data_IF_248857923432
#
_entry.id   IF_248857923432
#
_cell.length_a   1.000
_cell.length_b   1.000
_cell.length_c   1.000
_cell.angle_alpha   90.00
_cell.angle_beta   90.00
_cell.angle_gamma   90.00
#
_symmetry.space_group_name_H-M   'P 1'
#
loop_
_entity.id
_entity.type
_entity.pdbx_description
1 polymer ?
#
# COMPACT_ATOMS: atom_id res chain seq x y z
N UNK A 1 0.80 -18.13 15.09
CA UNK A 1 -0.10 -17.54 14.59
C UNK A 1 0.53 -17.55 13.09
N UNK A 2 0.92 -18.75 12.40
CA UNK A 2 2.10 -18.22 11.12
C UNK A 2 1.29 -18.90 9.65
N UNK A 3 -0.16 -19.12 9.86
CA UNK A 3 -0.64 -19.51 8.52
C UNK A 3 -1.45 -18.92 7.54
N UNK A 4 -1.39 -17.46 7.44
CA UNK A 4 -2.03 -16.32 7.24
C UNK A 4 -1.27 -16.22 5.83
N UNK A 5 0.07 -16.72 5.55
CA UNK A 5 0.99 -15.93 4.39
C UNK A 5 0.98 -16.39 2.98
N UNK A 6 -0.01 -17.75 3.14
CA UNK A 6 -0.13 -18.70 1.64
C UNK A 6 -1.50 -18.72 0.77
N UNK A 7 -1.61 -17.63 1.03
CA UNK A 7 -2.82 -17.06 0.11
C UNK A 7 -2.40 -15.40 -0.51
N UNK A 8 -1.46 -14.78 -0.36
CA UNK A 8 -1.22 -13.29 -0.76
C UNK A 8 -0.57 -13.56 -2.74
N UNK A 9 -1.43 -13.08 -2.69
CA UNK A 9 -0.84 -12.90 -4.68
C UNK A 9 0.77 -11.67 -3.93
N UNK A 10 1.45 -12.21 -4.54
CA UNK A 10 2.88 -11.68 -4.46
C UNK A 10 3.08 -10.26 -4.83
N UNK A 11 2.86 -9.11 -4.77
CA UNK A 11 2.84 -7.99 -5.02
C UNK A 11 4.68 -7.42 -4.73
N UNK A 12 4.79 -6.52 -6.09
CA UNK A 12 5.77 -5.45 -6.12
C UNK A 12 5.42 -4.70 -5.11
N UNK A 13 6.62 -3.62 -4.53
CA UNK A 13 6.50 -2.45 -3.70
C UNK A 13 5.43 -1.72 -4.15
N UNK A 14 5.98 -1.28 -5.70
CA UNK A 14 5.00 -0.18 -6.20
C UNK A 14 3.77 -0.45 -6.23
N UNK A 15 3.18 -2.01 -6.72
CA UNK A 15 2.01 -2.76 -6.85
C UNK A 15 1.10 -2.78 -5.12
N UNK A 16 1.71 -3.10 -4.53
CA UNK A 16 1.27 -3.15 -3.04
C UNK A 16 0.73 -1.62 -2.63
N UNK A 17 1.85 -0.65 -3.10
CA UNK A 17 1.62 0.86 -2.41
C UNK A 17 0.42 1.15 -3.33
N UNK A 18 0.11 0.85 -4.74
CA UNK A 18 -1.23 1.24 -5.20
C UNK A 18 -2.31 0.58 -4.93
N UNK A 19 -2.30 -0.75 -4.80
CA UNK A 19 -3.73 -1.83 -3.68
C UNK A 19 -3.88 -0.80 -2.65
N UNK A 20 -2.90 -0.17 -1.81
CA UNK A 20 -3.52 0.18 -0.54
C UNK A 20 -4.28 1.53 -0.84
N UNK A 21 -3.74 2.43 -1.72
CA UNK A 21 -4.53 3.53 -2.00
C UNK A 21 -6.01 3.13 -2.49
N UNK A 22 -5.85 2.35 -3.65
CA UNK A 22 -7.19 1.80 -4.42
C UNK A 22 -8.23 1.26 -3.08
N UNK A 23 -7.67 0.52 -2.40
CA UNK A 23 -8.54 -0.19 -1.03
C UNK A 23 -9.14 0.79 -0.32
N UNK A 24 -8.35 2.27 -0.38
CA UNK A 24 -8.86 3.31 0.71
C UNK A 24 -9.32 3.81 0.40
N UNK A 25 -9.82 3.70 -1.09
CA UNK A 25 -11.08 4.40 -1.67
C UNK A 25 -10.24 5.93 -2.92
N UNK A 26 -9.25 6.14 -2.94
CA UNK A 26 -8.45 7.01 -3.79
C UNK A 26 -8.34 6.40 -5.01
N UNK A 27 -8.82 7.38 -5.97
CA UNK A 27 -8.86 7.25 -6.94
C UNK A 27 -7.54 7.06 -8.13
N UNK A 28 -8.22 6.35 -8.99
CA UNK A 28 -6.43 5.96 -10.16
C UNK A 28 -5.56 7.36 -10.24
N UNK A 29 -5.91 8.62 -10.33
CA UNK A 29 -5.35 9.77 -10.38
C UNK A 29 -5.01 10.33 -9.40
N UNK A 30 -5.55 10.31 -8.22
CA UNK A 30 -5.11 10.62 -6.83
C UNK A 30 -3.92 9.87 -6.69
N UNK A 31 -4.19 8.45 -7.22
CA UNK A 31 -3.29 7.53 -6.20
C UNK A 31 -1.79 7.68 -7.30
N UNK A 32 -1.68 8.43 -8.37
CA UNK A 32 -0.96 8.32 -9.30
C UNK A 32 -0.21 9.65 -9.03
N UNK A 33 -1.14 10.69 -8.93
CA UNK A 33 -0.49 12.03 -8.03
C UNK A 33 0.43 11.77 -6.81
N UNK A 34 0.20 10.75 -5.59
CA UNK A 34 0.49 10.59 -5.03
C UNK A 34 2.21 9.94 -5.08
N UNK A 35 1.77 9.00 -5.62
CA UNK A 35 3.13 7.93 -6.23
C UNK A 35 3.89 8.62 -7.02
N UNK A 36 3.37 10.14 -7.59
CA UNK A 36 4.64 10.82 -8.48
C UNK A 36 4.67 9.69 -10.02
N UNK A 37 3.62 9.15 -10.42
CA UNK A 37 3.25 8.56 -11.46
C UNK A 37 2.46 9.20 -11.97
N UNK A 38 2.01 9.04 -13.98
CA UNK A 38 1.62 9.31 -14.71
C UNK A 38 0.38 8.24 -14.47
N UNK A 39 -0.60 9.21 -15.21
CA UNK A 39 -2.24 8.26 -14.64
C UNK A 39 -2.28 6.77 -15.96
N UNK A 40 -1.68 7.24 -17.22
CA UNK A 40 -1.37 6.16 -17.98
C UNK A 40 -0.67 5.15 -17.41
N UNK A 41 0.58 5.01 -16.73
CA UNK A 41 1.23 4.20 -16.14
C UNK A 41 0.48 3.72 -14.73
N UNK A 42 -0.35 3.62 -14.08
CA UNK A 42 -1.29 3.67 -13.31
C UNK A 42 -2.05 2.76 -13.43
N UNK A 43 -2.70 2.90 -14.52
CA UNK A 43 -4.16 2.36 -15.61
C UNK A 43 -3.25 1.20 -16.01
N UNK A 44 -2.17 1.10 -16.55
CA UNK A 44 -1.48 -0.09 -16.95
C UNK A 44 -0.96 -0.85 -15.59
N UNK A 45 -0.60 -0.66 -14.72
CA UNK A 45 -0.27 -1.20 -14.01
C UNK A 45 -1.17 -1.95 -12.96
N UNK A 46 -2.39 -1.56 -12.98
CA UNK A 46 -3.52 -2.23 -12.42
C UNK A 46 -3.78 -3.00 -13.41
N UNK A 47 -3.97 -3.14 -14.63
CA UNK A 47 -4.56 -3.53 -15.79
C UNK A 47 -3.74 -5.02 -15.85
N UNK A 48 -2.41 -5.05 -16.32
CA UNK A 48 -1.55 -5.89 -16.79
C UNK A 48 -0.68 -6.44 -15.59
N UNK A 49 -0.67 -5.70 -14.22
CA UNK A 49 0.39 -6.68 -13.49
C UNK A 49 -0.41 -6.88 -12.30
N UNK A 50 -1.40 -5.97 -11.85
CA UNK A 50 -2.44 -6.15 -10.32
C UNK A 50 -3.62 -7.45 -10.86
N UNK A 51 -4.61 -6.67 -11.14
CA UNK A 51 -5.58 -7.78 -11.68
C UNK A 51 -5.52 -9.05 -12.29
N UNK A 52 -4.17 -9.50 -12.85
CA UNK A 52 -3.95 -10.99 -12.99
C UNK A 52 -3.69 -11.90 -12.22
N UNK A 53 -3.24 -10.92 -10.89
CA UNK A 53 -2.68 -11.87 -10.05
C UNK A 53 -3.67 -12.31 -9.12
N UNK A 54 -4.97 -11.22 -9.18
CA UNK A 54 -6.16 -11.94 -8.33
C UNK A 54 -7.18 -12.33 -9.40
N UNK A 55 -6.62 -13.06 -10.65
CA UNK A 55 -7.50 -13.92 -11.27
C UNK A 55 -8.95 -12.79 -11.94
N UNK A 56 -8.70 -11.54 -11.76
CA UNK A 56 -9.57 -10.37 -12.60
C UNK A 56 -9.00 -10.12 -14.23
N UNK A 57 -9.78 -10.66 -14.89
CA UNK A 57 -9.91 -10.26 -16.37
C UNK A 57 -10.85 -8.78 -16.44
N UNK A 58 -10.41 -8.32 -17.63
CA UNK A 58 -11.06 -6.86 -17.95
C UNK A 58 -11.00 -5.96 -17.45
N UNK A 59 -9.66 -5.50 -16.39
CA UNK A 59 -9.18 -3.89 -15.90
C UNK A 59 -10.47 -3.36 -15.24
N UNK A 60 -11.38 -4.53 -14.14
CA UNK A 60 -11.80 -3.94 -13.19
C UNK A 60 -11.74 -3.55 -12.01
N UNK A 61 -11.40 -2.56 -11.82
CA UNK A 61 -10.85 -1.74 -10.56
C UNK A 61 -11.91 -2.04 -9.58
N UNK A 62 -12.83 -1.82 -9.64
CA UNK A 62 -14.25 -2.00 -8.25
C UNK A 62 -14.06 -3.51 -7.96
N UNK A 63 -13.60 -4.71 -8.49
CA UNK A 63 -13.50 -5.78 -8.21
C UNK A 63 -12.31 -6.38 -7.58
N UNK A 64 -11.19 -5.24 -8.09
CA UNK A 64 -9.73 -5.44 -7.47
C UNK A 64 -10.30 -4.85 -6.14
N UNK A 65 -10.94 -3.88 -5.80
CA UNK A 65 -11.15 -3.44 -4.48
C UNK A 65 -11.68 -4.23 -3.92
N UNK A 66 -12.72 -4.73 -4.07
CA UNK A 66 -13.58 -5.65 -2.73
C UNK A 66 -12.70 -6.53 -3.10
N UNK A 67 -11.69 -7.19 -3.82
CA UNK A 67 -10.63 -8.53 -3.52
C UNK A 67 -10.13 -8.08 -2.31
N UNK A 68 -9.38 -6.93 -2.49
CA UNK A 68 -7.93 -6.20 -1.17
C UNK A 68 -8.39 -6.35 -0.53
N UNK A 69 -9.87 -6.07 -0.17
CA UNK A 69 -10.54 -5.78 1.21
C UNK A 69 -10.88 -7.15 2.01
N UNK A 70 -11.46 -7.75 0.68
CA UNK A 70 -11.34 -8.97 1.65
C UNK A 70 -10.43 -10.17 2.04
N UNK A 71 -9.42 -9.92 1.93
CA UNK A 71 -7.80 -9.86 1.93
C UNK A 71 -7.38 -9.00 2.84
N UNK A 72 -7.74 -8.04 3.82
CA UNK A 72 -7.39 -7.03 4.66
C UNK A 72 -6.05 -6.33 3.82
N UNK A 73 -5.93 -6.51 3.08
CA UNK A 73 -5.02 -5.48 2.28
C UNK A 73 -4.99 -4.55 2.17
N UNK A 74 -6.38 -3.44 2.90
CA UNK A 74 -6.49 -1.89 2.68
C UNK A 74 -6.01 -1.46 4.62
N UNK A 75 -5.79 -2.37 5.37
CA UNK A 75 -5.44 -1.88 6.90
C UNK A 75 -4.08 -2.50 6.63
N UNK A 76 -3.46 -2.83 6.05
CA UNK A 76 -1.94 -3.45 6.13
C UNK A 76 -0.92 -2.12 4.96
N UNK A 77 -0.43 -1.27 6.14
CA UNK A 77 0.04 -0.12 5.31
C UNK A 77 1.94 -0.75 5.32
N UNK A 78 2.17 -0.51 3.60
CA UNK A 78 3.36 -1.04 2.95
C UNK A 78 4.50 -0.44 3.56
N UNK A 79 5.60 -0.97 4.09
CA UNK A 79 6.74 -0.66 4.55
C UNK A 79 7.11 0.78 4.30
N UNK A 80 6.86 0.70 2.73
CA UNK A 80 7.44 1.97 1.85
C UNK A 80 6.49 3.54 1.97
N UNK A 81 5.08 3.35 2.37
CA UNK A 81 4.70 4.50 2.88
C UNK A 81 4.67 4.83 4.38
N UNK A 82 5.20 4.20 5.34
CA UNK A 82 5.38 3.79 6.56
C UNK A 82 6.44 4.61 7.04
N UNK A 83 6.48 5.80 7.39
CA UNK A 83 7.34 6.86 8.35
C UNK A 83 7.28 6.75 9.55
N UNK A 84 7.98 5.62 10.87
CA UNK A 84 7.32 6.01 12.08
C UNK A 84 8.12 6.96 12.43
N UNK A 85 7.49 7.79 13.38
CA UNK A 85 8.08 8.70 14.13
C UNK A 85 8.35 8.99 15.49
N UNK A 86 8.93 8.88 16.34
CA UNK A 86 8.97 8.71 18.01
C UNK A 86 8.30 10.43 18.42
N UNK A 87 7.60 10.91 19.15
CA UNK A 87 7.30 12.47 19.71
C UNK A 87 7.83 11.76 21.52
N UNK A 88 9.06 12.68 22.29
CA UNK A 88 9.48 12.26 23.36
C UNK A 88 8.87 13.43 23.74
N UNK A 89 8.27 13.46 24.80
CA UNK A 89 7.56 14.46 25.86
C UNK A 89 8.45 14.90 26.89
N UNK A 90 9.04 13.48 27.31
CA UNK A 90 9.70 14.06 28.65
C UNK A 90 11.02 14.45 28.03
N UNK A 91 11.25 15.55 28.74
CA UNK A 91 12.79 16.24 28.83
C UNK A 91 14.26 14.92 29.05
N UNK A 92 13.81 14.48 29.60
CA UNK A 92 14.68 13.92 30.66
C UNK A 92 15.07 12.61 30.26
N UNK A 93 14.22 11.76 29.30
CA UNK A 93 14.10 11.20 28.46
C UNK A 93 14.99 10.91 27.46
N UNK A 94 14.32 12.56 26.41
CA UNK A 94 14.97 13.09 25.63
C UNK A 94 16.43 13.50 25.29
N UNK A 95 16.86 13.94 26.46
CA UNK A 95 18.61 14.28 26.87
C UNK A 95 19.28 13.10 26.98
N UNK A 96 18.94 12.43 27.48
CA UNK A 96 19.78 10.76 27.71
C UNK A 96 20.13 10.04 26.76
N UNK A 97 18.83 9.83 25.87
CA UNK A 97 19.10 8.57 24.99
C UNK A 97 19.21 8.71 23.47
N UNK A 98 18.63 10.34 23.24
CA UNK A 98 18.07 10.78 22.07
C UNK A 98 19.05 11.88 21.48
N UNK A 99 19.68 12.42 22.33
CA UNK A 99 20.64 13.40 21.71
C UNK A 99 21.87 12.93 20.95
N UNK A 100 22.14 13.52 19.85
CA UNK A 100 23.61 12.87 19.00
C UNK A 100 24.67 14.40 19.66
N UNK A 101 25.60 14.15 20.21
CA UNK A 101 27.01 14.86 19.87
C UNK A 101 27.12 15.29 18.59
#
# INVERSE_FOLDING_TARGET
MQQRMDNYPQLSRRQAEILYFLANGFSQTETAQILNMSRGALANIVSEQICPKFNIYGSNTKKLIQVARKLHLDIVVPASLSRPFIFILDQEISERYFTIE
#
